data_IF_397239682420
#
_entry.id   IF_397239682420
#
_cell.length_a   1.000
_cell.length_b   1.000
_cell.length_c   1.000
_cell.angle_alpha   90.00
_cell.angle_beta   90.00
_cell.angle_gamma   90.00
#
_symmetry.space_group_name_H-M   'P 1'
#
loop_
_entity.id
_entity.type
_entity.pdbx_description
1 polymer ?
#
# COMPACT_ATOMS: atom_id res chain seq x y z
N UNK A 1 23.03 -4.93 24.20
CA UNK A 1 21.41 -4.80 23.88
C UNK A 1 21.79 -5.74 22.63
N UNK A 2 23.51 -5.92 22.14
CA UNK A 2 23.51 -7.39 21.36
C UNK A 2 22.78 -8.53 21.42
N UNK A 3 23.86 -8.88 23.12
CA UNK A 3 23.39 -9.98 24.03
C UNK A 3 21.57 -10.32 24.13
N UNK A 4 20.85 -9.33 24.64
CA UNK A 4 19.68 -9.61 24.77
C UNK A 4 18.61 -10.07 23.67
N UNK A 5 18.90 -9.57 22.07
CA UNK A 5 18.91 -9.80 21.13
C UNK A 5 18.40 -11.14 20.85
N UNK A 6 20.19 -11.89 20.77
CA UNK A 6 20.47 -13.11 20.95
C UNK A 6 19.75 -14.40 21.57
N UNK A 7 19.32 -13.58 22.96
CA UNK A 7 18.99 -14.29 23.83
C UNK A 7 17.43 -14.83 23.51
N UNK A 8 16.67 -13.75 22.88
CA UNK A 8 15.73 -13.43 23.43
C UNK A 8 15.29 -14.67 21.71
N UNK A 9 15.57 -14.23 20.57
CA UNK A 9 15.85 -14.69 19.55
C UNK A 9 16.05 -16.60 19.36
N UNK A 10 17.00 -17.10 20.71
CA UNK A 10 17.36 -18.41 21.02
C UNK A 10 16.08 -18.79 21.82
N UNK A 11 15.50 -17.83 22.56
CA UNK A 11 14.48 -18.46 23.34
C UNK A 11 13.26 -18.69 22.58
N UNK A 12 12.60 -17.91 21.58
CA UNK A 12 12.07 -18.42 20.41
C UNK A 12 11.96 -19.42 20.16
N UNK A 13 13.37 -20.28 19.74
CA UNK A 13 13.98 -21.04 19.23
C UNK A 13 13.62 -22.88 20.06
N UNK A 14 13.47 -22.17 21.31
CA UNK A 14 13.34 -23.32 22.75
C UNK A 14 12.16 -23.53 22.97
N UNK A 15 10.98 -22.97 22.13
CA UNK A 15 9.22 -23.50 22.77
C UNK A 15 9.30 -24.35 20.87
N UNK A 16 9.09 -25.51 21.48
CA UNK A 16 8.06 -26.48 20.58
C UNK A 16 8.28 -27.16 19.20
N UNK A 17 8.31 -28.45 19.83
CA UNK A 17 8.26 -29.51 18.89
C UNK A 17 7.52 -29.89 17.61
N UNK A 18 6.37 -28.24 17.74
CA UNK A 18 5.16 -27.78 16.49
C UNK A 18 5.70 -27.50 15.37
N UNK A 19 5.18 -27.81 14.54
CA UNK A 19 5.84 -28.10 13.20
C UNK A 19 5.90 -26.98 12.78
N UNK A 20 7.45 -26.20 12.59
CA UNK A 20 7.95 -24.86 12.06
C UNK A 20 8.03 -25.07 10.26
N UNK A 21 7.01 -24.25 10.07
CA UNK A 21 7.01 -23.93 8.71
C UNK A 21 8.38 -22.73 7.98
N UNK A 22 9.19 -23.32 7.03
CA UNK A 22 9.77 -21.88 6.87
C UNK A 22 10.09 -22.21 4.47
N UNK A 23 10.00 -21.08 4.73
CA UNK A 23 10.79 -20.43 3.30
C UNK A 23 11.12 -19.29 2.99
N UNK A 24 11.57 -19.09 1.94
CA UNK A 24 11.86 -17.58 1.26
C UNK A 24 11.47 -17.03 -0.02
N UNK A 25 11.93 -15.44 -0.12
CA UNK A 25 11.61 -15.28 -1.82
C UNK A 25 12.80 -14.53 -1.73
N UNK A 26 12.79 -14.34 -3.07
CA UNK A 26 14.29 -13.84 -4.10
C UNK A 26 13.33 -13.16 -5.03
N UNK A 27 13.28 -12.14 -5.00
CA UNK A 27 12.78 -10.71 -5.71
C UNK A 27 13.98 -10.02 -6.54
N UNK A 28 13.87 -10.29 -7.86
CA UNK A 28 14.58 -8.54 -8.46
C UNK A 28 13.36 -7.97 -9.55
N UNK A 29 13.83 -6.33 -9.02
CA UNK A 29 12.71 -5.20 -10.20
C UNK A 29 14.51 -4.49 -10.86
N UNK A 30 14.11 -4.75 -12.07
CA UNK A 30 14.61 -3.62 -12.91
C UNK A 30 14.10 -2.71 -13.87
N UNK A 31 14.06 -1.78 -13.13
CA UNK A 31 13.02 -0.23 -13.74
C UNK A 31 14.04 0.62 -14.85
N UNK A 32 14.44 0.57 -15.95
CA UNK A 32 14.79 1.36 -16.69
C UNK A 32 13.25 2.57 -16.82
N UNK A 33 14.15 4.13 -16.90
CA UNK A 33 13.44 5.35 -16.82
C UNK A 33 13.71 6.33 -17.57
N UNK A 34 13.17 6.85 -18.33
CA UNK A 34 13.47 8.13 -19.07
C UNK A 34 13.20 9.02 -19.32
N UNK A 35 13.16 10.23 -19.89
CA UNK A 35 12.63 11.68 -20.07
C UNK A 35 11.89 11.87 -21.23
N UNK A 36 10.98 12.36 -21.58
CA UNK A 36 10.33 12.67 -22.88
C UNK A 36 11.21 12.80 -24.43
N UNK A 37 12.29 13.51 -24.11
CA UNK A 37 13.60 13.19 -24.98
C UNK A 37 14.07 12.33 -24.96
N UNK A 38 14.46 11.47 -23.97
CA UNK A 38 15.69 10.29 -23.63
C UNK A 38 16.96 10.85 -23.73
N UNK A 39 16.55 11.83 -23.15
CA UNK A 39 18.18 12.42 -22.51
C UNK A 39 18.64 12.12 -21.31
N UNK A 40 17.73 11.74 -20.75
CA UNK A 40 18.08 11.50 -19.31
C UNK A 40 17.65 9.98 -19.41
N UNK A 41 18.61 8.74 -19.26
CA UNK A 41 18.07 7.93 -18.96
C UNK A 41 19.05 7.44 -17.30
N UNK A 42 18.10 6.54 -16.43
CA UNK A 42 18.16 6.09 -15.23
C UNK A 42 17.85 4.55 -15.01
N UNK A 43 18.70 3.71 -14.26
CA UNK A 43 18.22 2.07 -14.18
C UNK A 43 17.86 2.17 -12.74
N UNK A 44 17.21 1.62 -12.25
CA UNK A 44 16.98 1.18 -10.94
C UNK A 44 16.88 0.01 -11.27
N UNK A 45 17.69 -0.96 -10.12
CA UNK A 45 17.22 -2.47 -9.80
C UNK A 45 17.26 -2.76 -8.53
N UNK A 46 16.54 -3.20 -7.51
CA UNK A 46 16.01 -3.69 -6.52
C UNK A 46 15.93 -5.05 -6.66
N UNK A 47 16.74 -5.96 -6.02
CA UNK A 47 17.16 -7.08 -5.35
C UNK A 47 16.80 -7.41 -3.68
N UNK A 48 16.19 -8.18 -3.78
CA UNK A 48 15.87 -8.56 -2.30
C UNK A 48 15.70 -10.35 -2.06
N UNK A 49 16.16 -10.36 -0.75
CA UNK A 49 15.87 -11.65 -0.43
C UNK A 49 15.44 -11.94 0.81
N UNK A 50 14.15 -12.39 1.28
CA UNK A 50 13.24 -12.63 2.27
C UNK A 50 13.25 -13.91 2.67
N UNK A 51 13.57 -14.30 4.40
CA UNK A 51 13.11 -15.58 5.21
C UNK A 51 11.76 -15.50 5.99
N UNK A 52 10.82 -16.33 5.87
CA UNK A 52 9.97 -16.34 6.33
C UNK A 52 9.85 -17.35 7.23
N UNK A 53 9.30 -17.40 8.49
CA UNK A 53 9.03 -18.44 9.62
C UNK A 53 7.73 -18.49 10.21
N UNK A 54 6.79 -19.23 10.21
CA UNK A 54 5.59 -19.77 10.39
C UNK A 54 5.70 -21.18 11.77
N UNK A 55 4.98 -20.69 12.90
CA UNK A 55 4.85 -21.74 13.94
C UNK A 55 3.67 -21.91 14.60
N UNK A 56 2.61 -22.77 14.71
CA UNK A 56 1.47 -22.84 15.77
C UNK A 56 2.60 -22.61 17.30
N UNK A 57 1.51 -21.89 17.76
CA UNK A 57 1.75 -21.62 19.67
C UNK A 57 1.06 -22.18 20.38
N UNK A 58 0.19 -23.35 20.02
CA UNK A 58 -0.82 -23.79 21.06
C UNK A 58 -1.28 -24.88 19.98
N UNK A 59 -1.81 -25.85 20.52
CA UNK A 59 -1.94 -27.67 19.89
C UNK A 59 -3.21 -27.48 19.23
N UNK A 60 -4.17 -26.38 19.33
CA UNK A 60 -5.45 -25.98 18.15
C UNK A 60 -4.87 -25.00 17.16
N UNK A 61 -4.00 -24.77 17.43
CA UNK A 61 -3.32 -23.88 15.90
C UNK A 61 -3.94 -22.92 15.83
N UNK A 62 -4.93 -21.97 16.73
CA UNK A 62 -5.21 -20.87 16.84
C UNK A 62 -4.44 -20.09 16.99
N UNK A 63 -3.09 -20.31 17.40
CA UNK A 63 -2.39 -19.14 17.95
C UNK A 63 -1.22 -19.57 17.42
N UNK A 64 -0.98 -18.32 16.11
CA UNK A 64 0.97 -18.58 15.49
C UNK A 64 1.35 -17.53 15.68
N UNK A 65 2.86 -17.70 15.49
CA UNK A 65 3.50 -17.13 15.67
C UNK A 65 4.11 -17.13 13.97
N UNK A 66 4.45 -15.43 13.34
CA UNK A 66 4.81 -15.57 12.05
C UNK A 66 6.03 -14.28 12.30
N UNK A 67 7.40 -14.45 11.71
CA UNK A 67 8.28 -13.74 11.35
C UNK A 67 8.76 -14.15 9.70
N UNK A 68 9.37 -12.85 9.51
CA UNK A 68 9.76 -12.27 8.29
C UNK A 68 11.25 -11.69 8.36
N UNK A 69 12.50 -12.06 7.42
CA UNK A 69 14.18 -10.64 7.99
C UNK A 69 14.19 -10.73 6.21
N UNK A 70 13.98 -9.57 5.93
CA UNK A 70 14.67 -8.80 4.80
C UNK A 70 15.78 -8.26 4.79
N UNK A 71 16.55 -8.93 3.53
CA UNK A 71 17.80 -7.84 3.18
C UNK A 71 17.35 -7.79 1.87
N UNK A 72 17.22 -6.31 1.14
CA UNK A 72 17.25 -5.72 -0.15
C UNK A 72 18.32 -4.70 -0.50
N UNK A 73 18.75 -4.61 -1.78
CA UNK A 73 19.75 -3.56 -1.97
C UNK A 73 19.13 -3.32 -3.01
N UNK A 74 19.38 -1.84 -3.64
CA UNK A 74 18.75 -0.86 -5.08
C UNK A 74 20.05 -0.30 -5.24
N UNK A 75 20.35 -0.38 -6.44
CA UNK A 75 21.00 0.48 -7.40
C UNK A 75 20.77 1.27 -8.14
N UNK A 76 20.77 2.29 -7.76
CA UNK A 76 20.15 3.39 -8.64
C UNK A 76 21.31 3.83 -9.50
N UNK A 77 21.70 4.22 -10.86
CA UNK A 77 22.14 4.58 -11.66
C UNK A 77 22.04 5.55 -12.65
N UNK A 78 22.21 7.03 -13.34
CA UNK A 78 22.22 8.14 -13.67
C UNK A 78 23.04 7.94 -15.51
N UNK A 79 22.92 7.25 -16.41
CA UNK A 79 23.35 7.44 -17.41
C UNK A 79 24.14 8.53 -17.79
N UNK A 80 23.36 9.95 -17.47
CA UNK A 80 23.92 11.02 -18.03
C UNK A 80 25.18 11.67 -16.97
N UNK A 81 25.14 11.72 -15.64
CA UNK A 81 25.83 11.87 -14.70
C UNK A 81 26.97 10.67 -14.51
N UNK A 82 26.63 9.67 -15.07
CA UNK A 82 27.61 8.06 -14.79
C UNK A 82 27.77 8.40 -13.50
N UNK A 83 26.71 8.56 -12.12
CA UNK A 83 26.93 8.79 -11.09
C UNK A 83 25.82 7.26 -10.53
N UNK A 84 26.44 6.49 -9.18
CA UNK A 84 25.84 5.13 -9.51
C UNK A 84 25.75 5.57 -7.45
N UNK A 85 24.35 4.92 -6.93
CA UNK A 85 23.80 5.18 -5.44
C UNK A 85 23.51 3.51 -5.27
N UNK A 86 24.67 3.04 -3.78
CA UNK A 86 24.08 1.46 -3.31
C UNK A 86 23.49 2.13 -2.36
N UNK A 87 21.95 1.28 -1.82
CA UNK A 87 21.31 1.58 -0.63
C UNK A 87 21.18 -0.14 -0.28
N UNK A 88 21.45 -0.86 0.92
CA UNK A 88 21.36 -1.65 1.52
C UNK A 88 20.26 -1.41 2.83
N UNK A 89 19.36 -2.18 2.13
CA UNK A 89 18.42 -2.54 3.86
C UNK A 89 18.26 -3.76 4.31
N UNK A 90 18.30 -3.94 5.55
CA UNK A 90 18.26 -4.80 6.37
C UNK A 90 16.84 -4.27 6.99
N UNK A 91 15.90 -5.33 7.00
CA UNK A 91 14.36 -5.06 7.80
C UNK A 91 13.61 -6.12 8.21
N UNK A 92 12.58 -6.41 8.89
CA UNK A 92 11.81 -7.26 9.81
C UNK A 92 10.54 -6.76 9.32
N UNK A 93 9.78 -6.79 8.11
CA UNK A 93 8.45 -6.53 7.63
C UNK A 93 7.34 -6.89 8.61
N UNK A 94 7.61 -8.60 9.16
CA UNK A 94 6.71 -9.16 9.82
C UNK A 94 7.66 -10.51 10.50
N UNK A 95 6.87 -9.50 12.19
CA UNK A 95 7.30 -10.22 13.59
C UNK A 95 5.78 -10.25 14.49
N UNK A 96 5.08 -11.41 13.79
CA UNK A 96 3.65 -10.69 14.95
C UNK A 96 2.98 -12.45 15.41
N UNK A 97 2.23 -12.23 16.72
CA UNK A 97 1.13 -13.06 17.29
C UNK A 97 0.35 -13.03 16.41
N UNK A 98 -0.22 -14.47 15.63
CA UNK A 98 -1.45 -14.35 15.18
C UNK A 98 -2.51 -15.33 15.45
N UNK A 99 -3.77 -14.56 16.48
CA UNK A 99 -4.66 -15.52 17.07
C UNK A 99 -5.99 -15.35 16.05
N UNK A 100 -6.95 -16.78 15.97
CA UNK A 100 -8.12 -16.72 15.16
C UNK A 100 -8.99 -17.87 15.96
N UNK A 101 -9.94 -17.52 16.62
CA UNK A 101 -11.01 -17.80 17.29
C UNK A 101 -12.10 -18.09 16.77
N UNK A 102 -12.55 -18.76 16.22
CA UNK A 102 -14.29 -19.62 15.81
C UNK A 102 -14.99 -19.14 16.49
N UNK A 103 -16.32 -19.01 16.64
CA UNK A 103 -17.99 -19.13 17.31
C UNK A 103 -18.50 -19.46 16.48
N UNK A 104 -19.90 -19.66 17.34
CA UNK A 104 -21.19 -19.93 16.08
C UNK A 104 -21.21 -18.71 15.46
N UNK A 105 -21.56 -17.66 15.76
CA UNK A 105 -22.06 -16.67 14.79
C UNK A 105 -20.83 -15.59 14.40
N UNK A 106 -19.45 -16.18 14.32
CA UNK A 106 -18.19 -15.00 13.66
C UNK A 106 -16.91 -15.63 14.01
N UNK A 107 -15.97 -14.88 13.89
CA UNK A 107 -14.70 -14.96 14.30
C UNK A 107 -13.95 -13.98 14.78
N UNK A 108 -13.39 -14.20 15.76
CA UNK A 108 -12.32 -13.03 16.28
C UNK A 108 -11.13 -13.34 15.98
N UNK A 109 -9.82 -12.03 14.99
CA UNK A 109 -8.96 -12.32 15.26
C UNK A 109 -8.08 -10.93 15.93
N UNK A 110 -6.98 -11.65 15.88
CA UNK A 110 -6.11 -10.60 16.80
C UNK A 110 -4.75 -11.05 16.22
N UNK A 111 -3.96 -9.73 15.88
CA UNK A 111 -2.51 -9.58 15.37
C UNK A 111 -1.96 -8.36 15.75
N UNK A 112 -0.37 -8.86 16.87
CA UNK A 112 -0.26 -8.27 17.52
C UNK A 112 1.45 -8.28 17.32
N UNK A 113 2.41 -7.22 17.33
CA UNK A 113 3.38 -7.40 16.48
C UNK A 113 3.66 -6.45 15.63
N UNK A 114 4.31 -6.61 14.54
CA UNK A 114 4.81 -5.89 13.04
C UNK A 114 4.34 -6.75 12.44
N UNK A 115 3.30 -5.74 11.59
CA UNK A 115 2.36 -6.51 10.17
C UNK A 115 2.05 -5.27 9.45
N UNK A 116 1.86 -5.68 8.14
CA UNK A 116 1.42 -4.58 7.15
C UNK A 116 -0.35 -4.29 7.64
N UNK A 117 -0.76 -3.38 7.77
CA UNK A 117 -1.82 -2.63 8.21
C UNK A 117 -2.39 -1.52 7.03
N UNK A 118 -3.56 -1.79 6.69
CA UNK A 118 -4.30 -0.58 5.75
C UNK A 118 -5.17 -0.51 6.29
N UNK A 119 -5.82 0.98 5.84
CA UNK A 119 -6.98 1.27 6.18
C UNK A 119 -7.89 0.92 5.25
N UNK A 120 -9.37 0.87 5.24
CA UNK A 120 -10.60 -0.04 4.89
C UNK A 120 -10.12 1.07 3.39
N UNK A 121 -9.65 2.12 2.82
CA UNK A 121 -9.76 2.84 1.85
C UNK A 121 -8.58 2.70 1.39
N UNK A 122 -7.91 1.96 2.09
CA UNK A 122 -6.29 2.19 1.21
C UNK A 122 -5.59 3.44 0.77
N UNK A 123 -6.15 5.09 1.36
CA UNK A 123 -5.86 5.85 0.89
C UNK A 123 -5.11 6.70 2.08
N UNK A 124 -5.71 6.43 3.52
CA UNK A 124 -4.71 7.76 4.49
C UNK A 124 -3.52 6.88 5.02
N UNK A 125 -3.47 5.37 5.21
CA UNK A 125 -2.58 4.14 5.78
C UNK A 125 -2.26 3.17 5.56
N UNK A 126 -1.59 2.76 5.14
CA UNK A 126 -1.29 1.87 4.31
C UNK A 126 0.28 1.29 4.27
N UNK A 127 0.94 0.57 5.42
CA UNK A 127 1.98 0.17 5.88
C UNK A 127 2.23 -0.49 6.56
N UNK A 128 3.36 -1.39 6.57
CA UNK A 128 3.69 -1.62 7.32
C UNK A 128 3.97 -1.13 8.90
N UNK A 129 3.49 -1.30 9.84
CA UNK A 129 3.48 -0.59 11.71
C UNK A 129 4.01 -1.58 12.73
N UNK A 130 4.22 -1.23 14.02
CA UNK A 130 4.04 -1.99 15.52
C UNK A 130 3.09 -2.09 16.21
N UNK A 131 2.02 -2.62 16.33
CA UNK A 131 0.78 -2.80 16.89
C UNK A 131 -0.27 -3.55 17.14
N UNK A 132 -1.42 -3.59 17.60
CA UNK A 132 -2.16 -4.45 17.77
C UNK A 132 -3.30 -3.98 17.20
N UNK A 133 -4.14 -5.17 16.61
CA UNK A 133 -5.45 -5.37 15.63
C UNK A 133 -6.10 -6.05 15.70
N UNK A 134 -7.31 -6.09 16.38
CA UNK A 134 -8.46 -6.98 16.55
C UNK A 134 -9.60 -6.69 16.20
N UNK A 135 -10.27 -7.94 15.69
CA UNK A 135 -11.61 -8.04 14.53
C UNK A 135 -12.59 -8.85 14.77
N UNK A 136 -13.36 -8.58 14.46
CA UNK A 136 -14.75 -9.44 14.62
C UNK A 136 -15.41 -9.01 13.29
N UNK A 137 -16.11 -10.96 13.01
CA UNK A 137 -16.19 -10.77 11.40
C UNK A 137 -17.53 -12.23 11.68
N UNK A 138 -18.17 -11.70 11.39
CA UNK A 138 -20.13 -12.44 10.89
C UNK A 138 -20.35 -12.34 9.58
N UNK A 139 -21.19 -12.94 9.70
CA UNK A 139 -22.36 -12.49 8.41
C UNK A 139 -22.67 -11.52 7.76
N UNK A 140 -23.19 -10.85 8.98
CA UNK A 140 -24.18 -9.44 8.73
C UNK A 140 -22.72 -8.55 9.00
N UNK A 141 -22.14 -8.54 9.73
CA UNK A 141 -21.28 -7.23 10.85
C UNK A 141 -19.42 -7.51 10.84
N UNK A 142 -18.84 -6.89 10.30
CA UNK A 142 -17.06 -6.86 10.60
C UNK A 142 -16.98 -5.49 10.82
N UNK A 143 -16.26 -5.40 12.43
CA UNK A 143 -15.53 -4.75 13.04
C UNK A 143 -14.56 -4.98 13.52
N UNK A 144 -13.19 -3.79 13.60
CA UNK A 144 -12.14 -3.59 14.01
C UNK A 144 -11.57 -2.76 14.35
N UNK A 145 -10.83 -3.11 15.25
CA UNK A 145 -9.93 -1.51 16.13
C UNK A 145 -8.25 -2.09 15.91
N UNK A 146 -7.52 -0.66 15.91
CA UNK A 146 -6.42 -0.92 15.67
C UNK A 146 -5.36 -0.11 16.24
N UNK A 147 -4.45 -0.21 17.28
CA UNK A 147 -3.56 1.01 17.82
C UNK A 147 -2.04 0.66 17.52
N UNK A 148 -1.41 1.37 17.39
CA UNK A 148 0.31 0.98 16.96
C UNK A 148 1.13 2.52 16.93
N UNK A 149 2.18 1.62 16.67
CA UNK A 149 3.54 3.13 16.92
C UNK A 149 4.44 2.78 15.65
N UNK A 150 4.92 3.84 15.37
CA UNK A 150 5.71 4.00 13.95
C UNK A 150 7.11 4.10 14.05
N UNK A 151 7.64 4.02 15.23
CA UNK A 151 8.35 4.23 15.67
C UNK A 151 9.85 3.35 15.81
N UNK A 152 9.58 2.03 15.29
CA UNK A 152 10.08 0.81 15.17
C UNK A 152 10.46 0.49 13.35
N UNK A 153 9.95 1.54 12.80
CA UNK A 153 10.06 1.29 11.69
C UNK A 153 11.44 1.81 10.79
N UNK A 154 11.87 1.01 9.51
CA UNK A 154 13.31 1.56 8.90
C UNK A 154 12.59 2.16 7.95
N UNK A 155 13.48 3.34 8.25
CA UNK A 155 12.40 4.71 7.09
C UNK A 155 13.16 4.74 5.51
N UNK A 156 13.94 4.21 5.82
CA UNK A 156 14.40 3.28 4.40
C UNK A 156 13.30 2.15 3.47
N UNK A 157 13.01 1.67 4.23
CA UNK A 157 11.85 0.81 3.46
C UNK A 157 10.10 1.29 4.09
N UNK A 158 9.55 2.63 4.40
CA UNK A 158 8.95 2.76 4.16
C UNK A 158 8.58 4.83 3.72
N UNK A 159 7.62 4.84 3.25
CA UNK A 159 6.69 5.98 2.23
C UNK A 159 6.07 6.18 3.00
N UNK A 160 6.67 7.33 4.43
CA UNK A 160 5.86 7.93 4.93
C UNK A 160 6.01 9.81 4.35
N UNK A 161 4.39 10.43 4.21
CA UNK A 161 4.40 11.67 4.09
C UNK A 161 5.41 12.74 4.78
N UNK A 162 5.33 12.44 6.34
CA UNK A 162 6.53 13.23 6.86
C UNK A 162 8.01 12.74 7.14
N UNK A 163 8.50 11.98 6.28
CA UNK A 163 9.32 10.75 6.48
C UNK A 163 10.67 11.91 5.79
N UNK A 164 11.85 12.84 6.15
CA UNK A 164 12.50 13.14 5.81
C UNK A 164 13.72 12.19 5.80
N UNK A 165 14.08 12.61 4.18
CA UNK A 165 15.03 11.06 3.47
C UNK A 165 16.40 12.04 3.52
N UNK A 166 17.56 11.55 4.28
CA UNK A 166 18.72 12.33 3.98
C UNK A 166 19.50 11.46 3.19
N UNK A 167 20.07 11.49 1.89
CA UNK A 167 20.94 10.97 1.11
C UNK A 167 22.54 10.14 2.14
N UNK A 168 22.67 9.34 1.89
CA UNK A 168 23.94 8.18 2.42
C UNK A 168 23.51 7.58 3.51
N UNK A 169 22.44 8.15 4.17
CA UNK A 169 22.40 7.49 5.08
C UNK A 169 22.45 6.23 5.65
N UNK A 170 22.58 5.69 7.27
CA UNK A 170 23.19 4.18 7.39
C UNK A 170 21.74 3.28 7.47
N UNK A 171 22.39 2.01 7.11
CA UNK A 171 21.81 0.97 6.77
C UNK A 171 20.06 0.38 7.69
N UNK A 172 20.66 1.20 8.75
CA UNK A 172 18.97 1.27 9.68
C UNK A 172 18.36 2.34 10.51
N UNK A 173 17.54 3.25 10.72
CA UNK A 173 17.36 4.29 10.69
C UNK A 173 15.58 4.23 11.45
N UNK A 174 15.24 4.62 12.54
CA UNK A 174 13.89 4.56 12.94
C UNK A 174 13.11 5.55 12.42
N UNK A 175 12.18 5.69 12.45
CA UNK A 175 11.06 6.48 11.82
C UNK A 175 10.05 6.78 13.12
N UNK A 176 10.27 7.34 14.08
CA UNK A 176 9.16 7.76 15.04
C UNK A 176 8.21 8.70 14.72
N UNK A 177 6.96 8.54 14.42
CA UNK A 177 5.79 9.83 13.69
C UNK A 177 4.98 10.07 14.32
N UNK A 178 3.56 8.98 14.26
CA UNK A 178 2.75 8.91 14.67
C UNK A 178 2.31 7.52 15.90
N UNK A 179 1.32 7.80 16.41
CA UNK A 179 0.73 7.00 17.47
C UNK A 179 -0.84 6.38 16.12
N UNK A 180 -1.15 5.46 15.36
CA UNK A 180 -2.31 5.47 14.70
C UNK A 180 -2.83 4.28 15.76
N UNK A 181 -4.18 5.49 15.88
CA UNK A 181 -5.81 4.78 16.36
C UNK A 181 -6.56 4.78 15.21
N UNK A 182 -7.33 3.50 15.10
CA UNK A 182 -7.99 3.25 14.13
C UNK A 182 -8.98 2.25 14.03
N UNK A 183 -10.37 2.80 14.10
CA UNK A 183 -11.84 2.05 14.29
C UNK A 183 -12.41 2.11 13.51
N UNK A 184 -13.31 0.28 12.57
CA UNK A 184 -13.91 0.74 11.61
C UNK A 184 -15.08 -0.52 12.02
N UNK A 185 -15.94 -0.56 11.37
CA UNK A 185 -17.67 -1.11 11.45
C UNK A 185 -17.98 -1.10 10.04
N UNK A 186 -18.19 -2.41 9.46
CA UNK A 186 -18.91 -2.78 8.13
C UNK A 186 -20.62 -3.78 8.53
N UNK A 187 -21.43 -3.23 7.75
CA UNK A 187 -22.59 -3.89 7.46
C UNK A 187 -22.73 -4.69 6.24
N UNK A 188 -22.57 -6.06 6.14
CA UNK A 188 -22.31 -7.01 4.69
C UNK A 188 -23.91 -7.22 4.31
N UNK A 189 -25.05 -7.43 4.74
CA UNK A 189 -25.94 -7.09 4.78
C UNK A 189 -27.60 -6.19 3.97
N UNK A 190 -26.52 -5.21 3.55
CA UNK A 190 -27.75 -4.07 3.09
C UNK A 190 -28.01 -4.60 1.47
N UNK A 191 -29.76 -4.57 1.89
CA UNK A 191 -30.08 -4.63 0.66
C UNK A 191 -29.77 -6.37 -0.33
N UNK A 192 -28.93 -7.12 0.75
CA UNK A 192 -28.85 -8.71 0.69
C UNK A 192 -27.58 -8.63 -0.24
N UNK A 193 -26.77 -7.41 -1.15
CA UNK A 193 -25.91 -7.69 -1.85
C UNK A 193 -24.41 -6.85 -1.43
N UNK A 194 -25.09 -5.71 -0.46
CA UNK A 194 -24.41 -4.42 -0.59
C UNK A 194 -23.72 -4.37 0.56
N UNK A 195 -22.50 -3.77 0.92
CA UNK A 195 -22.14 -3.24 2.17
C UNK A 195 -21.77 -1.80 2.36
N UNK A 196 -21.90 -1.64 3.47
CA UNK A 196 -21.95 0.09 4.01
C UNK A 196 -20.82 0.08 5.01
N UNK A 197 -19.75 0.80 4.86
CA UNK A 197 -18.51 0.49 6.03
C UNK A 197 -18.50 1.88 6.69
N UNK A 198 -18.32 2.01 7.48
CA UNK A 198 -17.60 3.46 8.69
C UNK A 198 -16.20 2.82 9.17
N UNK A 199 -15.38 4.37 8.98
CA UNK A 199 -14.07 4.23 9.54
C UNK A 199 -13.81 5.50 10.19
N UNK A 200 -13.41 5.56 11.93
CA UNK A 200 -12.44 6.59 12.03
C UNK A 200 -10.93 6.66 11.84
N UNK A 201 -10.20 7.01 12.19
CA UNK A 201 -8.71 7.33 12.36
C UNK A 201 -7.89 8.16 12.96
N UNK A 202 -7.34 8.19 13.54
CA UNK A 202 -6.36 9.41 14.80
C UNK A 202 -5.04 9.21 14.66
N UNK A 203 -3.75 10.32 14.05
CA UNK A 203 -2.95 9.78 14.14
C UNK A 203 -2.25 11.11 15.34
N UNK A 204 -1.65 10.70 16.43
CA UNK A 204 -1.06 11.44 17.71
C UNK A 204 0.26 11.60 16.96
N UNK A 205 0.72 12.97 17.07
CA UNK A 205 1.97 12.66 16.60
C UNK A 205 3.43 12.75 17.64
N UNK A 206 4.57 11.99 17.22
CA UNK A 206 5.43 11.55 18.66
C UNK A 206 6.33 12.95 18.06
N UNK A 207 6.22 13.76 17.63
CA UNK A 207 7.63 15.41 17.38
C UNK A 207 6.72 16.05 17.66
N UNK A 208 7.16 17.36 17.95
CA UNK A 208 6.30 18.39 17.96
C UNK A 208 6.02 19.19 16.66
N UNK A 209 6.60 19.00 15.93
CA UNK A 209 6.63 19.85 14.09
C UNK A 209 5.75 18.61 13.55
N UNK A 210 4.77 17.97 14.00
CA UNK A 210 3.96 17.00 13.17
C UNK A 210 2.62 17.73 14.25
N UNK A 211 1.45 17.29 13.21
CA UNK A 211 0.09 18.12 13.31
C UNK A 211 -0.30 16.59 13.54
N UNK A 212 -1.10 16.63 14.75
CA UNK A 212 -2.46 15.36 14.68
C UNK A 212 -3.41 16.05 13.55
N UNK A 213 -3.74 14.60 13.29
CA UNK A 213 -4.34 14.16 12.00
C UNK A 213 -5.35 13.69 12.11
N UNK A 214 -6.80 13.44 11.74
CA UNK A 214 -7.62 12.58 12.19
C UNK A 214 -8.72 12.55 10.68
N UNK A 215 -9.42 11.28 10.48
CA UNK A 215 -9.94 10.87 9.20
C UNK A 215 -11.13 10.14 9.52
N UNK A 216 -12.26 10.23 8.77
CA UNK A 216 -13.74 9.73 8.75
C UNK A 216 -13.61 9.21 7.08
N UNK A 217 -13.61 8.24 7.33
CA UNK A 217 -13.96 7.49 5.85
C UNK A 217 -15.31 6.46 5.85
N UNK A 218 -16.53 6.90 4.97
CA UNK A 218 -17.30 6.19 4.45
C UNK A 218 -17.22 5.23 3.40
N UNK A 219 -17.58 4.13 3.07
CA UNK A 219 -17.63 3.22 2.05
C UNK A 219 -18.81 2.90 1.77
N UNK A 220 -19.54 2.74 0.23
CA UNK A 220 -20.87 1.79 0.08
C UNK A 220 -20.42 1.37 -1.32
N UNK A 221 -20.44 -0.65 -1.48
CA UNK A 221 -19.83 -1.07 -2.13
C UNK A 221 -20.94 -2.53 -2.57
N UNK A 222 -21.51 -2.76 -3.64
CA UNK A 222 -22.29 -3.85 -4.21
C UNK A 222 -22.15 -4.32 -5.32
N UNK A 223 -23.18 -5.05 -5.47
CA UNK A 223 -23.33 -5.63 -6.79
C UNK A 223 -24.58 -4.90 -7.75
N UNK A 224 -24.23 -4.39 -8.58
CA UNK A 224 -25.43 -4.11 -9.94
C UNK A 224 -25.65 -5.10 -10.86
N UNK A 225 -26.85 -6.01 -10.42
CA UNK A 225 -26.86 -7.01 -11.37
C UNK A 225 -25.92 -8.71 -11.47
N UNK A 226 -25.52 -8.79 -11.91
CA UNK A 226 -25.00 -10.07 -12.39
C UNK A 226 -23.76 -9.71 -12.93
N UNK A 227 -23.75 -8.80 -13.76
CA UNK A 227 -22.28 -8.07 -14.70
C UNK A 227 -21.54 -7.35 -14.05
N UNK A 228 -21.93 -6.54 -13.29
CA UNK A 228 -21.13 -5.44 -12.42
C UNK A 228 -21.19 -5.05 -11.30
N UNK A 229 -20.18 -4.72 -10.26
CA UNK A 229 -20.43 -4.07 -8.80
C UNK A 229 -19.45 -2.86 -9.14
N UNK A 230 -19.81 -2.06 -7.91
CA UNK A 230 -19.60 -0.84 -7.71
C UNK A 230 -18.97 -0.57 -6.14
N UNK A 231 -18.28 0.43 -6.33
CA UNK A 231 -17.46 0.71 -5.07
C UNK A 231 -17.77 2.45 -4.85
N UNK A 232 -18.11 3.03 -3.91
CA UNK A 232 -18.11 4.53 -3.36
C UNK A 232 -17.42 4.80 -1.70
N UNK A 233 -16.66 5.97 -1.80
CA UNK A 233 -16.29 6.09 -0.52
C UNK A 233 -15.57 7.41 -0.80
N UNK A 234 -15.69 8.18 0.35
CA UNK A 234 -15.63 9.34 0.97
C UNK A 234 -14.68 9.20 1.98
N UNK A 235 -13.74 9.88 2.45
CA UNK A 235 -12.91 10.63 3.30
C UNK A 235 -12.57 11.76 3.84
N UNK A 236 -13.05 12.21 4.67
CA UNK A 236 -12.93 13.70 5.18
C UNK A 236 -11.64 13.39 6.11
N UNK A 237 -11.04 14.51 6.31
CA UNK A 237 -9.63 14.67 7.13
C UNK A 237 -9.54 16.10 7.51
N UNK A 238 -8.92 15.91 8.87
CA UNK A 238 -8.54 17.42 9.45
C UNK A 238 -7.03 17.13 10.02
N UNK A 239 -6.97 18.38 10.17
CA UNK A 239 -5.42 18.68 10.59
C UNK A 239 -5.11 19.61 12.12
N UNK A 240 -4.83 19.09 13.07
CA UNK A 240 -5.52 19.81 14.46
C UNK A 240 -6.87 20.66 14.80
N UNK A 241 -8.00 19.81 13.84
CA UNK A 241 -9.63 20.01 13.68
C UNK A 241 -9.60 21.48 13.52
N UNK A 242 -8.63 21.80 12.39
CA UNK A 242 -8.94 23.67 11.88
C UNK A 242 -8.75 23.70 10.54
N UNK A 243 -8.66 22.55 9.83
CA UNK A 243 -8.67 22.63 8.70
C UNK A 243 -9.75 21.52 7.84
N UNK A 244 -10.47 21.52 7.00
CA UNK A 244 -11.24 20.37 6.44
C UNK A 244 -10.34 19.73 5.27
N UNK A 245 -10.50 18.65 4.74
CA UNK A 245 -9.53 18.09 3.56
C UNK A 245 -10.33 17.00 2.89
N UNK A 246 -10.45 16.59 1.81
CA UNK A 246 -11.64 15.59 1.04
C UNK A 246 -11.21 14.71 0.16
N UNK A 247 -11.44 13.38 0.01
CA UNK A 247 -11.11 12.36 -0.67
C UNK A 247 -12.28 11.34 -1.36
N UNK A 248 -12.32 11.49 -2.22
CA UNK A 248 -13.77 10.66 -2.77
C UNK A 248 -13.24 9.70 -4.20
N UNK A 249 -14.00 8.44 -4.28
CA UNK A 249 -13.83 8.31 -5.11
C UNK A 249 -14.76 6.80 -5.65
N UNK A 250 -15.19 7.19 -6.94
CA UNK A 250 -16.33 6.45 -7.49
C UNK A 250 -15.19 5.26 -8.05
N UNK A 251 -15.95 3.71 -8.34
CA UNK A 251 -15.08 2.96 -9.14
C UNK A 251 -17.01 1.91 -9.67
N UNK A 252 -16.60 1.73 -10.96
CA UNK A 252 -17.79 0.40 -11.75
C UNK A 252 -16.47 -0.35 -12.07
N UNK A 253 -17.12 -2.04 -11.97
CA UNK A 253 -16.24 -3.01 -12.39
C UNK A 253 -17.49 -3.25 -13.62
N UNK A 254 -16.82 -4.03 -14.88
CA UNK A 254 -17.91 -4.58 -15.44
C UNK A 254 -17.16 -6.06 -15.95
N UNK A 255 -18.29 -6.85 -16.02
CA UNK A 255 -17.88 -8.47 -15.92
C UNK A 255 -18.55 -9.11 -17.45
N UNK A 256 -18.10 -8.17 -18.20
CA UNK A 256 -19.45 -8.55 -19.54
C UNK A 256 -18.14 -9.29 -20.27
N UNK A 257 -17.24 -8.99 -20.42
CA UNK A 257 -16.28 -10.20 -21.30
C UNK A 257 -15.38 -11.33 -20.55
N UNK A 258 -15.51 -12.44 -20.89
CA UNK A 258 -14.89 -13.64 -20.28
C UNK A 258 -13.17 -13.73 -19.76
N UNK A 259 -13.05 -14.03 -18.74
CA UNK A 259 -12.01 -13.68 -17.76
C UNK A 259 -11.51 -12.14 -17.90
N UNK A 260 -12.45 -10.97 -18.10
CA UNK A 260 -11.50 -10.03 -17.87
C UNK A 260 -13.12 -9.17 -17.19
N UNK A 261 -12.35 -7.98 -16.65
CA UNK A 261 -12.91 -6.62 -16.09
C UNK A 261 -12.39 -5.59 -16.93
N UNK A 262 -13.20 -4.81 -17.06
CA UNK A 262 -13.51 -3.31 -17.31
C UNK A 262 -14.19 -2.57 -15.97
N UNK A 263 -12.98 -1.67 -15.93
CA UNK A 263 -12.96 -0.76 -14.10
C UNK A 263 -13.07 0.51 -15.25
N UNK A 264 -13.82 1.52 -14.47
CA UNK A 264 -14.26 3.19 -14.84
C UNK A 264 -14.02 3.42 -13.27
N UNK A 265 -13.42 4.56 -12.92
CA UNK A 265 -13.17 5.38 -11.59
C UNK A 265 -12.66 6.54 -11.74
N UNK A 266 -13.35 7.28 -10.93
CA UNK A 266 -13.19 9.06 -10.85
C UNK A 266 -12.80 9.08 -9.50
N UNK A 267 -11.93 9.64 -9.48
CA UNK A 267 -11.34 10.19 -8.20
C UNK A 267 -11.23 11.72 -7.70
N UNK A 268 -11.77 12.21 -6.62
CA UNK A 268 -11.48 14.08 -6.50
C UNK A 268 -10.73 13.89 -5.20
N UNK A 269 -9.31 14.60 -4.95
CA UNK A 269 -8.22 14.87 -4.21
C UNK A 269 -8.44 16.19 -3.75
N UNK A 270 -8.89 16.75 -2.54
CA UNK A 270 -9.04 17.99 -2.14
C UNK A 270 -7.71 19.02 -2.77
N UNK A 271 -7.61 19.97 -3.17
CA UNK A 271 -6.48 21.14 -2.63
C UNK A 271 -6.96 22.25 -2.02
N UNK A 272 -5.80 23.38 -2.03
CA UNK A 272 -5.86 24.48 -0.78
C UNK A 272 -7.10 25.26 -1.67
N UNK A 273 -8.20 24.98 -1.65
CA UNK A 273 -9.50 25.69 -2.76
C UNK A 273 -10.47 25.66 -1.85
N UNK A 274 -11.28 26.87 -1.90
CA UNK A 274 -12.46 26.69 -1.17
C UNK A 274 -12.74 26.17 0.32
N UNK A 275 -13.48 25.40 0.61
CA UNK A 275 -14.06 24.65 1.93
C UNK A 275 -12.63 23.72 2.04
N UNK A 276 -11.96 23.05 1.39
CA UNK A 276 -11.29 22.27 0.89
C UNK A 276 -9.71 22.44 1.49
N UNK A 277 -8.96 22.16 2.56
CA UNK A 277 -7.50 22.34 2.15
C UNK A 277 -6.35 20.64 1.28
N UNK A 278 -5.74 20.71 1.37
CA UNK A 278 -5.07 19.80 0.24
C UNK A 278 -5.04 18.59 1.22
N UNK A 279 -5.32 17.35 0.65
CA UNK A 279 -5.91 15.89 1.29
C UNK A 279 -4.35 15.73 1.25
N UNK A 280 -3.82 15.69 2.49
CA UNK A 280 -2.37 14.57 3.25
C UNK A 280 -3.17 13.76 4.01
N UNK A 281 -2.02 12.76 3.24
CA UNK A 281 -1.68 11.17 3.94
C UNK A 281 -0.57 10.67 4.90
N UNK A 282 -1.15 9.53 5.37
CA UNK A 282 0.10 9.29 6.29
C UNK A 282 1.49 8.31 5.40
N UNK A 283 0.46 7.18 4.94
CA UNK A 283 1.73 6.76 4.04
C UNK A 283 1.44 7.68 2.46
N UNK A 284 2.64 7.74 1.98
CA UNK A 284 3.04 9.02 0.86
C UNK A 284 2.07 7.92 -0.28
N UNK A 285 1.23 8.55 -0.93
CA UNK A 285 0.45 8.45 -2.27
C UNK A 285 1.26 8.55 -3.58
N UNK A 286 1.25 7.68 -4.56
CA UNK A 286 1.33 8.31 -5.66
C UNK A 286 0.09 8.38 -7.01
N UNK A 287 0.18 9.13 -7.30
CA UNK A 287 -0.92 8.70 -8.58
C UNK A 287 -0.29 8.55 -10.29
N UNK A 288 0.14 7.04 -10.41
CA UNK A 288 0.35 7.03 -11.20
C UNK A 288 2.19 7.05 -11.25
N UNK A 289 2.66 7.27 -12.48
CA UNK A 289 3.76 8.53 -12.46
C UNK A 289 3.98 10.12 -12.31
N UNK A 290 2.66 10.41 -12.63
CA UNK A 290 2.42 11.90 -11.76
C UNK A 290 2.78 11.82 -10.55
N UNK A 291 3.35 13.41 -10.80
CA UNK A 291 3.54 14.22 -9.05
C UNK A 291 2.89 14.92 -8.63
N UNK A 292 1.52 15.05 -8.55
CA UNK A 292 0.95 15.29 -7.87
C UNK A 292 0.19 15.72 -6.52
N UNK A 293 0.11 16.84 -5.72
CA UNK A 293 -0.23 16.44 -4.36
C UNK A 293 -1.11 17.07 -4.16
N UNK A 294 -2.82 16.89 -4.32
CA UNK A 294 -3.82 17.17 -4.14
C UNK A 294 -4.59 18.17 -5.26
N UNK A 295 -5.91 18.59 -4.79
CA UNK A 295 -6.18 19.60 -6.07
C UNK A 295 -6.53 18.83 -7.12
N UNK A 296 -6.95 17.28 -7.44
CA UNK A 296 -6.88 16.67 -8.91
C UNK A 296 -8.16 16.20 -8.48
N UNK A 297 -8.65 15.74 -9.65
CA UNK A 297 -9.59 14.86 -10.42
C UNK A 297 -8.57 13.63 -11.10
N UNK A 298 -9.23 12.44 -11.12
CA UNK A 298 -8.71 11.37 -11.76
C UNK A 298 -9.50 10.72 -12.39
N UNK A 299 -10.03 10.78 -13.71
CA UNK A 299 -10.81 9.67 -14.52
C UNK A 299 -10.22 8.73 -14.82
N UNK A 300 -10.02 7.34 -14.42
CA UNK A 300 -9.41 6.32 -14.74
C UNK A 300 -10.24 5.73 -15.56
N UNK A 301 -9.61 4.68 -16.63
CA UNK A 301 -10.26 3.43 -17.59
C UNK A 301 -9.46 2.48 -17.23
N UNK A 302 -9.64 1.37 -16.39
CA UNK A 302 -8.68 0.20 -17.08
C UNK A 302 -9.14 -1.16 -17.43
N UNK A 303 -8.56 -2.53 -18.01
CA UNK A 303 -8.31 -3.31 -18.61
C UNK A 303 -7.66 -4.11 -17.60
N UNK A 304 -8.55 -4.90 -17.37
CA UNK A 304 -7.51 -6.90 -16.95
C UNK A 304 -7.77 -7.94 -17.13
N UNK A 305 -6.96 -8.92 -18.01
CA UNK A 305 -7.48 -9.93 -18.08
C UNK A 305 -6.15 -11.00 -17.44
N UNK A 306 -7.48 -11.98 -17.13
CA UNK A 306 -7.06 -12.86 -16.58
C UNK A 306 -7.15 -14.45 -16.74
N UNK A 307 -6.30 -15.15 -17.46
CA UNK A 307 -6.91 -16.74 -17.70
C UNK A 307 -4.96 -17.78 -17.67
N UNK A 308 -5.51 -18.87 -16.78
CA UNK A 308 -4.66 -19.58 -16.34
C UNK A 308 -3.76 -18.88 -15.69
N UNK A 309 -2.40 -19.04 -16.26
CA UNK A 309 -0.75 -18.64 -15.29
C UNK A 309 -0.53 -17.11 -15.36
N UNK A 310 -1.54 -16.59 -16.81
CA UNK A 310 -1.33 -15.23 -17.16
C UNK A 310 -2.36 -13.95 -16.79
N UNK A 311 -1.77 -12.83 -16.38
CA UNK A 311 -2.27 -11.47 -16.04
C UNK A 311 -1.97 -10.65 -16.99
N UNK A 312 -2.70 -10.20 -17.45
CA UNK A 312 -2.63 -8.71 -18.37
C UNK A 312 -3.68 -7.66 -17.97
N UNK A 313 -2.94 -6.26 -17.65
CA UNK A 313 -3.65 -4.99 -17.25
C UNK A 313 -3.09 -3.67 -18.43
N UNK A 314 -4.00 -3.12 -18.60
CA UNK A 314 -4.12 -1.76 -19.26
C UNK A 314 -4.51 -1.14 -17.81
N UNK A 315 -4.10 0.46 -17.97
CA UNK A 315 -4.45 1.29 -17.29
C UNK A 315 -4.84 2.46 -18.28
N UNK A 316 -5.19 3.59 -18.12
CA UNK A 316 -5.24 4.86 -18.41
C UNK A 316 -5.84 5.92 -17.54
N UNK A 317 -5.37 6.96 -16.86
CA UNK A 317 -5.34 8.18 -16.08
C UNK A 317 -5.35 9.61 -16.63
N UNK A 318 -6.73 10.07 -16.47
CA UNK A 318 -6.08 11.49 -17.27
C UNK A 318 -6.02 12.24 -15.58
N UNK A 319 -5.04 12.98 -15.31
CA UNK A 319 -4.94 14.22 -14.31
C UNK A 319 -5.33 15.33 -14.64
N UNK A 320 -6.40 16.03 -14.27
CA UNK A 320 -6.60 17.16 -13.66
C UNK A 320 -7.06 17.86 -12.89
N UNK A 321 -5.86 19.27 -12.91
CA UNK A 321 -5.98 19.82 -11.44
C UNK A 321 -6.22 21.23 -11.70
N UNK A 322 -6.02 21.56 -10.86
CA UNK A 322 -7.00 22.84 -9.77
C UNK A 322 -5.90 23.88 -9.23
N UNK A 323 -5.05 24.40 -10.14
CA UNK A 323 -4.27 24.99 -9.40
C UNK A 323 -4.81 26.66 -8.96
N UNK A 324 -6.26 27.01 -9.66
CA UNK A 324 -6.51 27.65 -9.08
C UNK A 324 -8.24 27.32 -9.27
N UNK A 325 -9.37 28.31 -9.67
CA UNK A 325 -10.67 28.48 -9.29
C UNK A 325 -11.18 27.61 -10.98
N UNK A 326 -9.93 27.19 -11.70
CA UNK A 326 -9.93 26.87 -13.12
C UNK A 326 -9.55 25.51 -13.14
N UNK A 327 -10.23 24.62 -13.94
CA UNK A 327 -9.48 23.05 -13.92
C UNK A 327 -8.64 23.15 -15.07
N UNK A 328 -7.47 22.48 -15.53
CA UNK A 328 -6.59 22.42 -16.40
C UNK A 328 -6.03 20.93 -16.16
N UNK A 329 -6.05 20.17 -17.58
CA UNK A 329 -5.90 18.90 -17.86
C UNK A 329 -4.28 19.43 -17.76
N UNK A 330 -3.58 18.35 -17.20
CA UNK A 330 -2.25 18.28 -16.36
C UNK A 330 -1.50 17.25 -17.60
N UNK A 331 -1.92 16.08 -17.27
CA UNK A 331 -1.69 14.99 -18.37
C UNK A 331 -2.33 13.55 -18.16
N UNK A 332 -1.76 12.63 -18.79
CA UNK A 332 -1.90 11.23 -19.11
C UNK A 332 -1.21 10.62 -18.70
N UNK A 333 -1.30 9.23 -17.68
CA UNK A 333 -0.76 8.11 -16.88
C UNK A 333 -1.38 7.19 -17.86
N UNK A 334 -0.39 6.41 -19.07
CA UNK A 334 -0.71 5.22 -19.31
C UNK A 334 0.01 3.66 -18.76
N UNK A 335 -0.44 3.03 -18.22
CA UNK A 335 0.22 1.83 -17.59
C UNK A 335 -0.34 0.25 -17.95
N UNK A 336 0.90 -0.30 -18.43
CA UNK A 336 0.56 -1.98 -18.65
C UNK A 336 1.58 -2.60 -18.11
N UNK A 337 1.11 -3.69 -17.55
CA UNK A 337 1.45 -4.78 -16.55
C UNK A 337 0.76 -6.17 -17.11
N UNK A 338 2.04 -6.66 -17.26
CA UNK A 338 1.67 -8.37 -17.33
C UNK A 338 2.87 -9.21 -16.64
N UNK A 339 2.06 -9.94 -16.07
CA UNK A 339 2.19 -11.43 -15.18
C UNK A 339 2.10 -12.56 -15.41
N UNK A 340 3.73 -13.31 -15.82
CA UNK A 340 3.15 -14.45 -15.99
C UNK A 340 3.72 -15.61 -14.63
N UNK A 341 2.89 -16.45 -14.26
CA UNK A 341 3.38 -17.92 -13.34
C UNK A 341 4.01 -18.63 -14.40
N UNK A 342 5.30 -18.56 -14.32
CA UNK A 342 6.35 -20.13 -15.22
C UNK A 342 5.69 -21.07 -14.44
N UNK A 343 6.12 -21.05 -13.23
CA UNK A 343 5.55 -22.59 -12.38
C UNK A 343 4.70 -21.66 -11.04
N UNK A 344 4.45 -22.60 -10.15
CA UNK A 344 3.85 -22.08 -8.72
C UNK A 344 4.74 -21.48 -8.05
N UNK A 345 6.20 -21.49 -8.16
CA UNK A 345 7.50 -20.88 -7.31
C UNK A 345 8.13 -19.74 -8.07
N UNK A 346 7.90 -19.62 -9.72
CA UNK A 346 8.03 -18.75 -10.38
C UNK A 346 7.05 -17.66 -10.95
N UNK A 347 7.51 -16.70 -10.88
CA UNK A 347 6.69 -15.06 -11.47
C UNK A 347 8.08 -14.66 -12.00
N UNK A 348 6.96 -14.41 -13.22
CA UNK A 348 8.01 -12.95 -13.95
C UNK A 348 6.67 -12.09 -14.40
N UNK A 349 7.04 -10.82 -14.19
CA UNK A 349 6.71 -9.66 -14.64
C UNK A 349 7.18 -8.77 -15.66
N UNK A 350 6.54 -7.78 -16.41
CA UNK A 350 6.99 -6.85 -17.51
C UNK A 350 5.97 -5.80 -17.13
N UNK A 351 6.35 -4.23 -16.68
CA UNK A 351 5.80 -3.14 -16.43
C UNK A 351 6.13 -2.13 -17.61
N UNK A 352 5.05 -1.73 -18.13
CA UNK A 352 5.56 -0.27 -19.09
C UNK A 352 4.60 0.87 -18.52
N UNK A 353 5.23 2.17 -18.55
CA UNK A 353 4.27 3.30 -18.48
C UNK A 353 4.88 4.38 -18.85
N UNK A 354 3.57 5.44 -19.20
CA UNK A 354 4.32 6.42 -19.75
C UNK A 354 3.06 7.71 -18.88
N UNK A 355 3.84 9.18 -18.79
CA UNK A 355 3.20 10.35 -18.19
C UNK A 355 3.39 10.77 -19.52
N UNK A 356 2.74 11.27 -19.88
CA UNK A 356 2.25 12.65 -20.76
C UNK A 356 1.70 14.08 -20.53
N UNK A 357 2.58 14.69 -20.32
CA UNK A 357 2.16 16.16 -19.70
C UNK A 357 1.94 16.96 -21.09
N UNK A 358 0.85 17.55 -20.27
CA UNK A 358 0.01 18.10 -21.62
C UNK A 358 0.51 20.15 -21.40
N UNK A 359 0.91 20.18 -20.46
CA UNK A 359 1.50 21.57 -19.89
C UNK A 359 2.64 22.02 -20.51
N UNK A 360 3.63 20.94 -20.19
CA UNK A 360 5.25 21.26 -20.02
C UNK A 360 5.48 19.40 -20.70
N UNK A 361 5.94 19.99 -22.16
CA UNK A 361 6.64 18.69 -22.56
C UNK A 361 8.08 18.24 -21.67
N UNK A 362 8.54 18.78 -21.11
CA UNK A 362 9.94 18.59 -20.28
C UNK A 362 9.19 17.43 -18.84
N UNK A 363 7.74 17.83 -18.62
CA UNK A 363 7.17 16.41 -17.71
C UNK A 363 6.94 15.63 -18.00
N UNK A 364 6.64 15.26 -18.99
CA UNK A 364 6.45 13.42 -19.72
C UNK A 364 7.52 12.68 -19.14
N UNK A 365 7.20 11.09 -18.56
CA UNK A 365 7.99 10.56 -18.49
C UNK A 365 7.75 9.16 -19.18
N UNK A 366 9.01 8.05 -18.73
CA UNK A 366 8.42 6.90 -19.40
C UNK A 366 9.06 5.55 -18.65
N UNK A 367 8.84 4.73 -18.43
CA UNK A 367 9.63 3.59 -18.04
C UNK A 367 9.00 1.98 -18.63
N UNK A 368 10.04 1.44 -18.17
CA UNK A 368 10.26 0.14 -18.89
C UNK A 368 10.57 -0.62 -17.33
N UNK A 369 10.30 -1.81 -16.89
CA UNK A 369 10.49 -2.78 -15.42
C UNK A 369 10.54 -3.94 -16.22
N UNK A 370 11.10 -5.05 -15.46
CA UNK A 370 11.60 -6.35 -15.93
C UNK A 370 11.13 -6.96 -13.82
N UNK A 371 10.47 -7.70 -13.45
CA UNK A 371 10.43 -8.09 -12.77
C UNK A 371 10.17 -10.31 -12.67
N UNK A 372 11.14 -10.47 -11.28
CA UNK A 372 11.41 -12.05 -11.21
C UNK A 372 11.31 -12.02 -9.50
N UNK A 373 9.98 -12.88 -9.72
CA UNK A 373 10.33 -13.57 -8.09
C UNK A 373 10.52 -15.23 -7.85
N UNK A 374 10.96 -15.79 -7.12
CA UNK A 374 11.22 -16.71 -7.06
C UNK A 374 10.54 -17.09 -5.42
N UNK A 375 9.89 -17.96 -5.27
CA UNK A 375 9.64 -18.49 -4.25
C UNK A 375 9.89 -19.75 -3.78
N UNK A 376 10.77 -20.13 -2.60
CA UNK A 376 11.21 -21.68 -1.96
C UNK A 376 10.99 -22.19 -0.60
#
# INVERSE_FOLDING_TARGET
MKKLVLCGLLGVFSVSAFALSWGGILNNNSKLSANNDFSRLSLNQSNGVSFFVKSPLNSNENLKFSGEVLYKYNLDYDFDSKESTFTNIIDCDLLKIYGKWAFEKGTLSLDAGRFKFGDFSGTVFTQTSDGVAVSYDDIKIKAGFYAGYTGLLNRLNVSMTDNEYEAGQQFYKLCPQYIPLVANVAYKALFDSHTIALQGECFIPLKNELKTKAYATAMLNGSAGSSASYNLKATFGTQKFENLMLDTKATLNLFVIENSIISLSGEYVSGNQGLFDTFETITTRSYGNASVSGGVILPQAAFVYAKNSFVASLSETCVIEFPSEKAELNGFDTSVNLVYNVLSDVQLGFDLGAYLCTKEKTGSNYYAAFKASLAF
#
